data_IF_213373276012
#
_entry.id   IF_213373276012
#
_cell.length_a   1.000
_cell.length_b   1.000
_cell.length_c   1.000
_cell.angle_alpha   90.00
_cell.angle_beta   90.00
_cell.angle_gamma   90.00
#
_symmetry.space_group_name_H-M   'P 1'
#
loop_
_entity.id
_entity.type
_entity.pdbx_description
1 polymer ?
#
# COMPACT_ATOMS: atom_id res chain seq x y z
N UNK A 1 -37.74 -24.31 18.52
CA UNK A 1 -37.83 -25.00 17.39
C UNK A 1 -37.17 -23.64 16.26
N UNK A 2 -38.99 -23.43 16.24
CA UNK A 2 -39.21 -21.84 15.19
C UNK A 2 -38.68 -20.47 15.30
N UNK A 3 -38.38 -20.01 17.07
CA UNK A 3 -37.76 -19.16 17.50
C UNK A 3 -36.25 -18.94 17.23
N UNK A 4 -35.34 -20.04 17.47
CA UNK A 4 -34.00 -20.47 16.77
C UNK A 4 -33.53 -19.95 15.44
N UNK A 5 -34.38 -20.35 14.45
CA UNK A 5 -34.07 -20.22 13.07
C UNK A 5 -34.62 -18.58 12.84
N UNK A 6 -35.30 -17.83 13.43
CA UNK A 6 -35.47 -16.14 13.24
C UNK A 6 -34.55 -15.74 13.85
N UNK A 7 -33.19 -15.75 14.65
CA UNK A 7 -32.00 -15.54 15.17
C UNK A 7 -30.96 -15.58 14.29
N UNK A 8 -30.65 -16.45 13.89
CA UNK A 8 -29.63 -17.11 12.58
C UNK A 8 -29.82 -16.12 11.52
N UNK A 9 -31.33 -15.81 10.93
CA UNK A 9 -31.28 -14.89 9.42
C UNK A 9 -30.83 -13.60 9.74
N UNK A 10 -30.99 -13.13 10.97
CA UNK A 10 -30.44 -12.00 11.24
C UNK A 10 -28.61 -11.56 11.13
N UNK A 11 -28.29 -12.65 11.44
CA UNK A 11 -26.67 -12.53 11.84
C UNK A 11 -26.05 -12.81 10.39
N UNK A 12 -26.80 -12.80 9.40
CA UNK A 12 -25.82 -12.98 8.42
C UNK A 12 -25.52 -11.64 7.14
N UNK A 13 -26.22 -10.27 7.90
CA UNK A 13 -26.14 -9.19 7.12
C UNK A 13 -24.71 -8.57 7.68
N UNK A 14 -24.02 -8.72 8.52
CA UNK A 14 -22.30 -8.26 9.43
C UNK A 14 -21.49 -9.01 8.54
N UNK A 15 -21.57 -9.51 7.24
CA UNK A 15 -20.43 -9.26 6.03
C UNK A 15 -19.84 -8.16 5.80
N UNK A 16 -19.23 -7.18 6.50
CA UNK A 16 -18.65 -6.01 6.38
C UNK A 16 -17.48 -6.98 5.64
N UNK A 17 -18.00 -5.92 3.92
CA UNK A 17 -17.06 -5.94 2.90
C UNK A 17 -15.37 -5.41 3.25
N UNK A 18 -14.14 -6.19 3.50
CA UNK A 18 -13.25 -5.80 3.86
C UNK A 18 -12.69 -4.93 2.51
N UNK A 19 -12.24 -3.69 2.72
CA UNK A 19 -12.16 -2.73 1.25
C UNK A 19 -10.94 -3.41 0.92
N UNK A 20 -10.86 -3.82 -0.31
CA UNK A 20 -10.02 -4.28 -1.43
C UNK A 20 -9.30 -3.96 -1.95
N UNK A 21 -7.74 -3.84 -1.72
CA UNK A 21 -7.12 -3.19 -2.30
C UNK A 21 -7.63 -2.30 -3.49
N UNK A 22 -7.05 -0.78 -3.94
CA UNK A 22 -7.09 -0.68 -5.66
C UNK A 22 -5.74 -1.32 -6.35
N UNK A 23 -6.41 -1.76 -7.11
CA UNK A 23 -5.70 -2.92 -8.11
C UNK A 23 -4.23 -1.18 -8.48
N UNK A 24 -2.95 -1.99 -8.62
CA UNK A 24 -1.78 -1.11 -9.37
C UNK A 24 -1.95 -0.78 -10.74
N UNK A 25 -1.93 0.15 -10.97
CA UNK A 25 -1.26 0.54 -12.44
C UNK A 25 -0.78 -0.68 -13.54
N UNK A 26 -1.30 -1.27 -14.12
CA UNK A 26 -0.60 -2.46 -15.02
C UNK A 26 0.70 -2.33 -15.69
N UNK A 27 0.95 -1.03 -15.78
CA UNK A 27 2.33 -0.38 -16.37
C UNK A 27 3.19 -0.35 -15.27
N UNK A 28 2.88 -0.72 -14.49
CA UNK A 28 4.11 -0.41 -13.34
C UNK A 28 4.45 -1.64 -13.01
N UNK A 29 5.68 -1.86 -13.22
CA UNK A 29 7.03 -3.14 -12.62
C UNK A 29 7.43 -2.66 -11.44
N UNK A 30 6.84 -3.75 -10.44
CA UNK A 30 7.05 -3.40 -9.10
C UNK A 30 7.62 -4.88 -8.42
N UNK A 31 8.32 -4.63 -7.18
CA UNK A 31 8.41 -5.67 -6.27
C UNK A 31 9.41 -5.53 -5.21
N UNK A 32 9.82 -6.22 -4.69
CA UNK A 32 10.83 -6.49 -3.15
C UNK A 32 12.29 -7.24 -3.64
N UNK A 33 13.53 -6.76 -3.68
CA UNK A 33 14.63 -6.91 -4.08
C UNK A 33 15.30 -8.18 -2.96
N UNK A 34 15.97 -9.05 -3.05
CA UNK A 34 16.72 -9.85 -1.77
C UNK A 34 16.86 -9.57 -0.45
N UNK A 35 17.70 -8.17 -0.81
CA UNK A 35 17.81 -6.99 -0.06
C UNK A 35 16.94 -6.38 0.97
N UNK A 36 15.41 -6.58 0.69
CA UNK A 36 14.08 -5.91 1.29
C UNK A 36 14.11 -4.58 0.54
N UNK A 37 14.87 -4.41 -0.41
CA UNK A 37 14.73 -2.95 -1.35
C UNK A 37 13.11 -2.91 -1.83
N UNK A 38 12.58 -1.95 -2.08
CA UNK A 38 11.16 -2.02 -2.76
C UNK A 38 11.52 -1.06 -4.07
N UNK A 39 11.22 -1.61 -4.81
CA UNK A 39 11.04 -1.25 -6.49
C UNK A 39 9.65 -0.92 -7.23
N UNK A 40 9.89 0.18 -7.53
CA UNK A 40 8.46 0.64 -8.41
C UNK A 40 9.09 1.11 -9.92
N UNK A 41 8.79 0.90 -11.07
CA UNK A 41 9.56 1.35 -12.61
C UNK A 41 8.17 1.24 -13.36
N UNK A 42 7.96 2.56 -14.17
CA UNK A 42 6.81 2.56 -15.03
C UNK A 42 7.72 3.76 -15.98
N UNK A 43 7.37 2.98 -17.31
CA UNK A 43 7.88 3.52 -18.81
C UNK A 43 7.45 4.84 -18.78
N UNK A 44 8.17 5.50 -19.17
CA UNK A 44 7.68 7.47 -19.49
C UNK A 44 8.06 7.30 -20.83
N UNK A 45 7.24 8.01 -21.88
CA UNK A 45 7.72 8.28 -23.33
C UNK A 45 8.51 9.97 -23.42
N UNK A 46 8.16 10.77 -22.14
CA UNK A 46 8.41 12.08 -22.66
C UNK A 46 8.67 12.63 -21.01
N UNK A 47 9.87 13.22 -20.96
CA UNK A 47 10.83 13.76 -22.32
C UNK A 47 11.77 12.46 -23.06
N UNK A 48 11.64 12.34 -23.95
CA UNK A 48 12.66 11.20 -24.48
C UNK A 48 14.05 11.40 -23.76
N UNK A 49 14.83 10.14 -23.97
CA UNK A 49 16.04 9.73 -23.76
C UNK A 49 16.58 9.99 -22.20
N UNK A 50 15.72 10.13 -21.33
CA UNK A 50 15.59 10.65 -19.94
C UNK A 50 14.90 9.46 -18.63
N UNK A 51 15.94 9.00 -18.04
CA UNK A 51 14.93 8.31 -16.76
C UNK A 51 15.01 9.42 -15.65
N UNK A 52 13.94 9.40 -14.75
CA UNK A 52 14.33 10.27 -13.29
C UNK A 52 14.21 8.73 -12.48
N UNK A 53 14.98 9.00 -11.80
CA UNK A 53 15.18 8.30 -10.54
C UNK A 53 15.26 9.12 -8.88
N UNK A 54 14.52 8.06 -7.99
CA UNK A 54 14.11 8.13 -6.87
C UNK A 54 14.66 7.94 -5.68
N UNK A 55 15.32 7.32 -4.82
CA UNK A 55 15.81 6.82 -3.80
C UNK A 55 14.69 7.15 -2.53
N UNK A 56 13.22 6.83 -1.76
CA UNK A 56 12.42 7.27 -1.10
C UNK A 56 13.18 6.19 0.19
N UNK A 57 13.27 6.81 1.44
CA UNK A 57 13.32 6.67 2.62
C UNK A 57 12.34 6.65 3.13
N UNK A 58 11.63 5.65 4.19
CA UNK A 58 10.81 5.38 5.28
C UNK A 58 11.41 6.47 6.30
N UNK A 59 12.03 7.60 6.46
CA UNK A 59 12.58 8.29 7.50
C UNK A 59 12.43 9.45 7.20
N UNK A 60 12.29 10.63 8.20
CA UNK A 60 12.11 12.01 8.19
C UNK A 60 12.32 11.95 9.53
N UNK A 61 11.71 13.27 9.82
CA UNK A 61 12.26 14.24 11.33
C UNK A 61 10.96 14.36 12.33
N UNK A 62 10.24 13.16 12.15
CA UNK A 62 9.40 12.61 13.36
C UNK A 62 9.87 11.50 13.86
N UNK A 63 11.01 11.13 13.15
CA UNK A 63 11.31 9.79 14.30
C UNK A 63 13.19 10.56 14.72
N UNK A 64 13.26 11.94 14.65
CA UNK A 64 14.39 12.50 15.55
C UNK A 64 14.06 12.40 17.45
N UNK A 65 15.00 12.24 17.76
CA UNK A 65 14.77 12.96 19.32
C UNK A 65 15.45 14.41 19.36
N UNK A 66 15.06 14.92 20.39
CA UNK A 66 15.23 16.50 20.30
C UNK A 66 16.87 16.95 20.18
N UNK A 67 18.00 15.91 20.69
CA UNK A 67 19.50 16.47 20.23
C UNK A 67 19.92 16.29 18.66
N UNK A 68 18.53 15.26 17.97
CA UNK A 68 18.59 15.28 16.89
C UNK A 68 17.74 16.23 15.73
N UNK A 69 17.42 17.15 16.21
CA UNK A 69 16.50 18.39 15.44
C UNK A 69 17.32 18.70 14.03
N UNK A 70 16.68 18.58 13.21
CA UNK A 70 17.14 18.56 11.33
C UNK A 70 18.37 17.92 11.09
N UNK A 71 18.45 16.26 11.53
CA UNK A 71 19.37 15.44 10.77
C UNK A 71 18.54 14.42 9.83
#
# INVERSE_FOLDING_TARGET
MLTLLLCVSFGVFAQQQQPQPLPIDPKVRYGVLDNGLTYYIRHNELPKDRADFYIAQKVGSILEEDSQAGL
#
